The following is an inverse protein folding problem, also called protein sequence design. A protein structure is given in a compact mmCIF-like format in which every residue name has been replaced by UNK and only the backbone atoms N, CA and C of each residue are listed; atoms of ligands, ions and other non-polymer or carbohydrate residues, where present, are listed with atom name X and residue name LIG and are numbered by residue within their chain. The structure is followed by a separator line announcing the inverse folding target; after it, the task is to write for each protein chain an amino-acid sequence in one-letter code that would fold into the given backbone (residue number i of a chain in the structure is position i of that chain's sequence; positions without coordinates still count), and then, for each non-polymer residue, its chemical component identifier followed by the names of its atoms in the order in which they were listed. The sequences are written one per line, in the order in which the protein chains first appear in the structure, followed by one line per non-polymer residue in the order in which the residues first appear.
data_IF_958010681112
#
_entry.id   IF_958010681112
#
_cell.length_a   1.000
_cell.length_b   1.000
_cell.length_c   1.000
_cell.angle_alpha   90.00
_cell.angle_beta   90.00
_cell.angle_gamma   90.00
#
_symmetry.space_group_name_H-M   'P 1'
#
loop_
_entity.id
_entity.type
_entity.pdbx_description
1 polymer ?
#
# COMPACT_ATOMS: atom_id res chain seq x y z
N UNK A 1 -7.98 8.71 15.00
CA UNK A 1 -6.76 9.44 15.10
C UNK A 1 -8.51 11.15 14.75
N UNK A 2 -7.93 12.01 15.62
CA UNK A 2 -8.69 13.07 15.12
C UNK A 2 -9.16 13.65 13.95
N UNK A 3 -9.74 13.42 13.46
CA UNK A 3 -9.81 14.05 11.87
C UNK A 3 -9.75 15.33 11.46
N UNK A 4 -10.09 15.84 12.95
CA UNK A 4 -10.60 17.22 12.70
C UNK A 4 -9.07 18.37 13.25
N UNK A 5 -7.74 17.90 13.64
CA UNK A 5 -6.93 18.43 13.99
C UNK A 5 -5.73 18.67 12.58
N UNK A 6 -5.48 20.03 12.46
CA UNK A 6 -3.99 19.46 11.42
C UNK A 6 -3.05 19.14 11.61
N UNK A 7 -2.51 18.15 9.99
CA UNK A 7 -1.81 17.45 10.36
C UNK A 7 -0.02 18.58 10.52
N UNK A 8 0.29 17.68 11.59
CA UNK A 8 2.11 18.25 11.32
C UNK A 8 3.10 17.85 10.25
N UNK A 9 3.87 18.90 9.97
CA UNK A 9 4.82 18.93 8.98
C UNK A 9 5.27 17.32 8.55
N UNK A 10 5.97 16.12 9.63
CA UNK A 10 5.96 15.08 9.91
C UNK A 10 4.78 13.80 9.16
N UNK A 11 3.84 14.31 9.83
CA UNK A 11 3.19 13.59 9.07
C UNK A 11 2.34 14.02 7.45
N UNK A 12 3.02 15.33 7.03
CA UNK A 12 2.30 15.35 5.68
C UNK A 12 3.11 15.12 4.82
N UNK A 13 4.67 15.30 5.19
CA UNK A 13 5.41 14.69 4.45
C UNK A 13 5.41 12.78 4.34
N UNK A 14 5.00 12.38 5.44
CA UNK A 14 4.75 10.51 5.14
C UNK A 14 3.47 10.64 4.07
N UNK A 15 2.46 11.88 4.53
CA UNK A 15 1.24 11.32 3.82
C UNK A 15 1.89 11.38 2.27
N UNK A 16 2.35 12.28 1.75
CA UNK A 16 3.10 12.86 0.39
C UNK A 16 3.91 11.69 -0.20
N UNK A 17 4.61 11.59 0.70
CA UNK A 17 5.64 9.82 0.08
C UNK A 17 4.50 8.86 -0.15
N UNK A 18 3.45 8.41 1.11
CA UNK A 18 2.36 7.39 0.94
C UNK A 18 1.32 7.76 -0.53
N UNK A 19 1.51 8.94 -0.55
CA UNK A 19 0.71 9.17 -2.46
C UNK A 19 1.51 8.37 -3.27
N UNK A 20 2.77 9.29 -3.33
CA UNK A 20 3.51 9.04 -4.21
C UNK A 20 3.64 7.20 -4.22
N UNK A 21 4.02 6.34 -3.02
CA UNK A 21 3.55 5.01 -3.06
C UNK A 21 2.32 4.55 -4.00
N UNK A 22 1.33 5.34 -3.29
CA UNK A 22 0.49 4.71 -4.26
C UNK A 22 0.08 4.72 -5.72
N UNK A 23 0.60 5.89 -6.32
CA UNK A 23 0.44 5.43 -7.53
C UNK A 23 1.79 4.32 -8.30
N UNK A 24 2.58 4.08 -7.76
CA UNK A 24 3.49 3.48 -8.27
C UNK A 24 2.86 1.78 -7.81
N UNK A 25 2.60 1.58 -6.73
CA UNK A 25 1.48 0.70 -6.40
C UNK A 25 0.88 -0.07 -7.62
N UNK A 26 -0.20 1.35 -8.24
CA UNK A 26 -1.72 1.00 -9.06
C UNK A 26 -0.96 1.02 -10.35
N UNK A 27 0.77 1.68 -10.63
CA UNK A 27 0.95 1.16 -12.00
C UNK A 27 1.38 -0.25 -11.93
N UNK A 28 2.35 -1.11 -10.63
CA UNK A 28 2.18 -2.04 -10.85
C UNK A 28 1.06 -2.82 -10.94
N UNK A 29 -0.38 -2.83 -10.61
CA UNK A 29 -1.53 -2.96 -10.75
C UNK A 29 -1.91 -3.50 -12.03
N UNK A 30 -1.99 -2.35 -12.76
CA UNK A 30 -2.39 -2.43 -13.89
C UNK A 30 -1.20 -3.09 -14.95
N UNK A 31 -0.40 -2.93 -14.68
CA UNK A 31 0.91 -3.80 -15.51
C UNK A 31 0.77 -4.94 -15.37
N UNK A 32 -0.20 -5.81 -14.12
CA UNK A 32 0.39 -7.14 -13.68
C UNK A 32 -1.30 -7.94 -14.30
N UNK A 33 -2.39 -7.09 -14.06
CA UNK A 33 -4.05 -7.32 -14.05
C UNK A 33 -4.13 -7.15 -15.88
N UNK A 34 -4.19 -7.69 -16.68
CA UNK A 34 -4.62 -7.64 -18.24
C UNK A 34 -6.38 -7.37 -18.10
N UNK A 35 -6.49 -5.63 -18.51
CA UNK A 35 -8.21 -6.10 -18.71
C UNK A 35 -8.90 -5.34 -17.31
N UNK A 36 -7.55 -4.75 -16.25
CA UNK A 36 -7.84 -3.59 -15.09
C UNK A 36 -7.76 -2.52 -15.59
N UNK A 37 -8.89 -1.52 -16.32
CA UNK A 37 -9.45 -0.40 -16.62
C UNK A 37 -9.12 0.58 -15.79
N UNK A 38 -9.80 0.41 -14.50
CA UNK A 38 -9.48 2.00 -13.31
C UNK A 38 -9.76 1.03 -12.29
N UNK A 39 -9.41 2.03 -11.12
CA UNK A 39 -8.57 1.55 -9.69
C UNK A 39 -9.21 2.93 -8.70
N UNK A 40 -9.58 2.92 -7.44
CA UNK A 40 -9.92 3.66 -6.38
C UNK A 40 -8.40 4.27 -5.56
N UNK A 41 -8.43 5.36 -5.21
CA UNK A 41 -7.12 5.47 -4.64
C UNK A 41 -8.08 6.73 -3.33
N UNK A 42 -7.85 5.76 -2.15
CA UNK A 42 -8.51 5.96 -1.12
C UNK A 42 -7.74 6.64 0.02
N UNK A 43 -7.31 8.50 -0.85
CA UNK A 43 -5.94 8.96 -0.47
C UNK A 43 -6.44 9.42 1.31
N UNK A 44 -5.76 9.83 1.74
CA UNK A 44 -5.86 10.30 3.21
C UNK A 44 -5.98 9.77 3.97
N UNK A 45 -7.30 9.99 4.81
CA UNK A 45 -7.70 9.21 5.97
C UNK A 45 -9.48 8.39 5.67
N UNK A 46 -9.25 8.41 4.44
CA UNK A 46 -10.85 7.91 3.99
C UNK A 46 -10.36 6.22 4.42
N UNK A 47 -11.65 5.76 4.65
CA UNK A 47 -12.16 4.76 5.20
C UNK A 47 -11.57 3.84 4.00
N UNK A 48 -11.33 2.49 4.17
CA UNK A 48 -11.47 1.23 3.29
C UNK A 48 -10.02 0.67 3.07
N UNK A 49 -9.48 0.11 2.02
CA UNK A 49 -8.23 -0.55 1.78
C UNK A 49 -7.73 1.39 0.64
N UNK A 50 -6.14 1.58 0.91
CA UNK A 50 -5.52 2.80 0.37
C UNK A 50 -5.85 2.57 -1.43
N UNK A 51 -6.18 0.83 -1.99
CA UNK A 51 -6.51 1.26 -3.56
C UNK A 51 -7.38 -0.13 -3.59
N UNK A 52 -8.42 0.48 -4.17
CA UNK A 52 -9.25 -0.78 -4.29
C UNK A 52 -9.97 -1.13 -5.73
N UNK A 53 -10.41 -2.11 -6.19
CA UNK A 53 -11.20 -2.35 -8.03
C UNK A 53 -12.01 -3.61 -7.47
N UNK A 54 -12.99 -3.68 -8.41
CA UNK A 54 -14.11 -4.64 -8.25
C UNK A 54 -13.45 -5.66 -9.71
N UNK A 55 -12.36 -5.31 -10.15
CA UNK A 55 -11.93 -6.45 -11.57
C UNK A 55 -11.63 -7.58 -10.58
N UNK A 56 -12.09 -8.34 -11.66
CA UNK A 56 -11.98 -10.06 -11.56
C UNK A 56 -11.76 -10.70 -9.82
N UNK A 57 -12.94 -10.17 -9.43
CA UNK A 57 -13.22 -10.52 -8.37
C UNK A 57 -12.74 -10.16 -6.92
N UNK A 58 -11.97 -8.92 -7.09
CA UNK A 58 -11.77 -7.69 -6.33
C UNK A 58 -10.40 -7.61 -6.03
N UNK A 59 -9.42 -6.16 -6.02
CA UNK A 59 -8.47 -5.78 -5.69
C UNK A 59 -8.43 -5.09 -4.46
N UNK A 60 -7.59 -5.64 -3.26
CA UNK A 60 -7.67 -4.39 -2.17
C UNK A 60 -5.88 -4.51 -1.61
N UNK A 61 -5.43 -3.33 -2.05
CA UNK A 61 -4.21 -3.15 -1.06
C UNK A 61 -4.20 -1.95 -0.14
N UNK A 62 -3.00 -2.58 0.85
CA UNK A 62 -2.73 -1.60 1.49
C UNK A 62 -1.59 -0.78 1.00
N UNK A 63 -1.30 0.71 1.63
CA UNK A 63 0.04 1.16 0.93
C UNK A 63 0.87 2.38 1.65
N UNK A 64 2.29 2.30 2.00
CA UNK A 64 2.59 3.18 3.27
C UNK A 64 3.94 3.67 2.56
N UNK A 65 4.42 4.91 3.57
CA UNK A 65 5.84 5.29 3.06
C UNK A 65 6.52 4.67 4.98
N UNK A 66 7.22 4.28 5.20
CA UNK A 66 8.14 4.42 5.95
C UNK A 66 9.98 4.49 6.01
N UNK A 67 10.55 4.81 7.13
CA UNK A 67 12.01 4.86 7.12
C UNK A 67 12.12 3.07 7.06
N UNK A 68 11.40 2.74 7.86
CA UNK A 68 12.00 1.28 8.15
C UNK A 68 10.51 0.48 8.23
N UNK A 69 10.82 -0.63 7.52
CA UNK A 69 9.25 -2.08 7.39
C UNK A 69 9.24 -2.28 9.00
N UNK A 70 10.05 -2.53 9.44
CA UNK A 70 9.32 -3.35 10.90
C UNK A 70 9.18 -1.64 12.08
N UNK A 71 8.95 -0.64 11.64
CA UNK A 71 8.04 0.28 12.67
C UNK A 71 7.01 0.23 12.54
N UNK A 72 6.51 -0.02 13.80
CA UNK A 72 5.28 0.27 14.51
C UNK A 72 4.64 -1.21 14.17
N UNK A 73 5.29 -2.14 13.81
CA UNK A 73 4.45 -3.72 12.95
C UNK A 73 4.23 -3.25 11.90
N UNK A 74 3.98 -2.15 11.38
CA UNK A 74 3.11 -1.73 10.28
C UNK A 74 2.74 -2.64 9.04
N UNK A 75 4.21 -3.06 8.33
CA UNK A 75 4.30 -4.17 7.74
C UNK A 75 3.46 -5.41 7.90
N UNK A 76 3.22 -5.74 8.93
CA UNK A 76 2.73 -7.08 9.59
C UNK A 76 1.22 -6.42 10.05
N UNK A 77 1.17 -5.63 10.25
CA UNK A 77 -0.29 -5.47 10.47
C UNK A 77 -1.50 -5.15 9.58
N UNK A 78 -0.95 -4.60 8.30
CA UNK A 78 -1.40 -4.28 7.21
C UNK A 78 -1.08 -5.54 6.08
N UNK A 79 -0.58 -6.61 5.79
CA UNK A 79 -0.75 -7.70 6.14
C UNK A 79 -1.89 -8.69 6.28
N UNK A 80 -1.72 -8.39 7.37
CA UNK A 80 -2.59 -9.10 8.41
C UNK A 80 -4.52 -8.61 7.96
N UNK A 81 -4.54 -7.20 7.80
CA UNK A 81 -5.55 -6.44 7.42
C UNK A 81 -6.35 -6.95 6.04
N UNK A 82 -4.98 -6.64 5.40
CA UNK A 82 -5.76 -7.02 4.15
C UNK A 82 -5.76 -8.33 3.56
N UNK A 83 -5.11 -9.28 4.41
CA UNK A 83 -5.06 -10.82 4.06
C UNK A 83 -6.84 -11.34 4.70
N UNK A 84 -7.49 -10.39 5.44
CA UNK A 84 -8.52 -10.82 5.70
C UNK A 84 -10.02 -10.29 4.81
N UNK A 85 -9.51 -9.90 3.84
CA UNK A 85 -10.83 -9.08 2.83
C UNK A 85 -11.17 -10.13 2.17
N UNK A 86 -12.05 -10.86 1.29
CA UNK A 86 -12.82 -11.52 0.60
C UNK A 86 -11.97 -11.34 -1.19
N UNK A 87 -11.51 -9.92 -1.30
CA UNK A 87 -10.96 -9.78 -2.52
C UNK A 87 -10.27 -10.80 -2.28
N UNK A 88 -10.17 -11.41 -4.29
CA UNK A 88 -9.83 -12.36 -4.82
C UNK A 88 -7.87 -11.85 -4.77
N UNK A 89 -7.33 -10.41 -5.05
CA UNK A 89 -6.21 -9.92 -5.51
C UNK A 89 -5.69 -9.49 -3.94
N UNK A 90 -5.33 -9.57 -3.18
CA UNK A 90 -4.97 -8.85 -1.94
C UNK A 90 -3.10 -8.16 -2.15
N UNK A 91 -2.83 -7.22 -2.18
CA UNK A 91 -1.38 -6.50 -1.76
C UNK A 91 -1.03 -5.75 -0.48
N UNK A 92 0.37 -5.77 -0.42
CA UNK A 92 0.48 -4.30 0.36
C UNK A 92 1.89 -4.08 -0.40
N UNK A 93 1.72 -2.48 -0.63
CA UNK A 93 2.77 -1.62 -1.24
C UNK A 93 3.56 -1.01 -0.06
N UNK A 94 4.74 -1.32 -0.23
CA UNK A 94 5.51 0.06 0.77
C UNK A 94 6.78 0.58 0.14
N UNK A 95 7.34 1.98 0.23
CA UNK A 95 7.91 2.53 0.13
C UNK A 95 9.26 3.13 1.46
N UNK A 96 10.28 2.20 1.27
CA UNK A 96 11.32 2.09 2.37
C UNK A 96 13.11 2.62 1.40
N UNK A 97 13.38 3.34 2.19
CA UNK A 97 15.11 3.88 1.57
C UNK A 97 15.46 2.21 1.58
N UNK A 98 15.39 1.96 2.64
CA UNK A 98 16.84 0.99 2.98
C UNK A 98 16.52 -0.94 2.59
N UNK A 99 15.09 -0.64 1.64
CA UNK A 99 14.98 -1.97 1.40
C UNK A 99 14.32 -1.82 -0.59
N UNK A 100 15.26 -2.32 -1.11
CA UNK A 100 15.73 -2.65 -2.86
C UNK A 100 13.78 -2.57 -3.26
N UNK A 101 13.85 -1.81 -4.38
CA UNK A 101 12.57 -2.29 -5.43
C UNK A 101 12.41 -3.80 -5.39
N UNK A 102 11.36 -4.50 -5.38
CA UNK A 102 11.17 -6.07 -6.08
C UNK A 102 9.94 -6.20 -4.97
N UNK A 103 9.20 -8.02 -5.19
CA UNK A 103 8.72 -8.43 -4.48
C UNK A 103 8.96 -8.54 -3.22
N UNK A 104 8.71 -8.77 -2.22
CA UNK A 104 9.22 -8.60 -0.92
C UNK A 104 8.45 -9.99 0.04
N UNK A 105 9.13 -10.88 0.84
CA UNK A 105 8.79 -12.15 1.27
C UNK A 105 7.52 -12.07 2.61
N UNK A 106 6.43 -12.00 1.85
CA UNK A 106 5.38 -12.24 2.94
C UNK A 106 6.00 -13.25 4.11
N UNK A 107 5.99 -12.58 5.52
CA UNK A 107 6.19 -13.94 6.88
C UNK A 107 5.08 -14.78 6.85
N UNK A 108 3.94 -14.58 6.82
CA UNK A 108 2.99 -15.11 7.29
C UNK A 108 2.36 -16.14 6.15
N UNK A 109 3.16 -16.41 4.69
CA UNK A 109 2.63 -17.24 4.03
C UNK A 109 1.12 -17.22 3.42
N UNK A 110 0.52 -16.37 3.48
CA UNK A 110 -0.72 -16.33 3.09
C UNK A 110 -1.21 -15.48 1.72
N UNK A 111 -2.10 -15.13 1.22
CA UNK A 111 -2.14 -14.74 -0.42
C UNK A 111 -2.00 -13.43 -0.86
N UNK A 112 -1.38 -12.97 0.08
CA UNK A 112 -1.26 -11.86 0.05
C UNK A 112 0.01 -11.52 -0.28
N UNK A 113 0.30 -10.55 -1.73
CA UNK A 113 1.45 -9.80 -2.53
C UNK A 113 2.10 -9.36 -1.79
N UNK A 114 3.11 -9.00 -1.43
CA UNK A 114 4.40 -8.09 -0.76
C UNK A 114 5.32 -7.02 -1.90
N UNK A 115 4.96 -5.96 -2.36
CA UNK A 115 5.90 -5.21 -3.03
C UNK A 115 6.42 -4.33 -1.93
N UNK A 116 8.25 -4.12 -1.95
CA UNK A 116 9.02 -3.11 -2.03
C UNK A 116 8.85 -2.22 -3.26
N UNK A 117 8.70 -0.94 -3.02
CA UNK A 117 8.89 0.01 -4.49
C UNK A 117 10.08 0.69 -4.63
N UNK A 118 11.02 0.32 -3.34
CA UNK A 118 12.44 0.91 -3.17
C UNK A 118 12.45 2.55 -2.93
N UNK A 119 13.87 2.68 -3.38
CA UNK A 119 13.97 4.35 -2.88
C UNK A 119 13.80 5.26 -4.21
N UNK A 120 13.52 5.86 -4.34
CA UNK A 120 13.25 7.02 -5.27
C UNK A 120 14.44 8.19 -4.71
N UNK A 121 15.78 8.15 -5.44
CA UNK A 121 16.17 9.43 -5.67
C UNK A 121 15.70 10.29 -6.54
N UNK A 122 14.89 11.42 -5.57
CA UNK A 122 14.35 12.40 -6.20
C UNK A 122 15.37 13.67 -6.61
#
# INVERSE_FOLDING_TARGET
MDSSRPLNLIEQINQTFTYLASFLGAKILFNKHSGLENINLNLGTQSGSDIESNFDGGIAAEVFSSVSPSNNNKLSNDIKKVGKIEDRHKYVFFLCPDIKEGIYTNPFGNEVYVYSLGDYEL
#
